data_IF_019030932982
#
_entry.id   IF_019030932982
#
_cell.length_a   1.000
_cell.length_b   1.000
_cell.length_c   1.000
_cell.angle_alpha   90.00
_cell.angle_beta   90.00
_cell.angle_gamma   90.00
#
_symmetry.space_group_name_H-M   'P 1'
#
loop_
_entity.id
_entity.type
_entity.pdbx_description
1 polymer ?
#
# COMPACT_ATOMS: atom_id res chain seq x y z
N UNK A 1 68.38 -18.48 13.27
CA UNK A 1 67.29 -19.43 12.50
C UNK A 1 65.93 -17.85 13.71
N UNK A 2 64.79 -18.07 12.77
CA UNK A 2 63.90 -17.39 12.92
C UNK A 2 63.11 -18.28 14.77
N UNK A 3 62.34 -17.35 15.36
CA UNK A 3 61.10 -17.22 15.42
C UNK A 3 60.28 -15.80 16.10
N UNK A 4 59.78 -14.94 15.48
CA UNK A 4 59.02 -13.91 16.31
C UNK A 4 57.89 -14.48 16.68
N UNK A 5 57.04 -14.17 17.68
CA UNK A 5 55.91 -14.61 18.47
C UNK A 5 55.27 -13.08 18.28
N UNK A 6 54.20 -12.93 17.65
CA UNK A 6 53.23 -11.80 17.60
C UNK A 6 52.36 -12.18 18.84
N UNK A 7 52.21 -11.26 19.57
CA UNK A 7 50.89 -10.96 21.10
C UNK A 7 49.80 -10.10 19.80
N UNK A 8 48.69 -11.16 19.86
CA UNK A 8 47.53 -10.95 19.34
C UNK A 8 46.57 -10.39 19.96
N UNK A 9 45.83 -9.06 19.37
CA UNK A 9 44.86 -8.44 19.52
C UNK A 9 43.52 -9.23 20.32
N UNK A 10 43.29 -8.68 21.71
CA UNK A 10 42.26 -9.01 22.71
C UNK A 10 41.25 -7.18 22.09
N UNK A 11 40.71 -7.13 20.82
CA UNK A 11 39.38 -6.48 20.59
C UNK A 11 38.23 -7.48 21.22
N UNK A 12 38.21 -7.18 22.66
CA UNK A 12 36.52 -7.16 23.13
C UNK A 12 35.36 -6.40 22.20
N UNK A 13 34.96 -7.00 21.21
CA UNK A 13 33.88 -7.14 20.31
C UNK A 13 32.93 -6.56 21.54
N UNK A 14 32.25 -5.78 22.03
CA UNK A 14 30.99 -5.75 22.83
C UNK A 14 29.61 -5.82 21.68
N UNK A 15 29.53 -7.19 21.48
CA UNK A 15 28.21 -8.04 21.06
C UNK A 15 26.91 -6.60 22.08
N UNK A 16 26.46 -5.68 21.23
CA UNK A 16 25.16 -5.12 21.42
C UNK A 16 24.20 -6.29 20.99
N UNK A 17 23.55 -6.79 22.05
CA UNK A 17 22.39 -7.50 22.11
C UNK A 17 21.51 -6.62 21.11
N UNK A 18 21.12 -6.77 19.84
CA UNK A 18 19.66 -6.36 19.12
C UNK A 18 19.16 -7.53 19.57
N UNK A 19 18.21 -7.44 20.83
CA UNK A 19 17.61 -8.20 20.53
C UNK A 19 16.22 -8.42 19.46
N UNK A 20 16.50 -9.05 18.41
CA UNK A 20 15.53 -8.82 17.50
C UNK A 20 14.13 -9.43 18.04
N UNK A 21 13.23 -8.43 17.58
CA UNK A 21 11.79 -8.43 18.15
C UNK A 21 11.52 -9.97 17.39
N UNK A 22 10.21 -11.15 18.08
CA UNK A 22 10.29 -12.62 17.51
C UNK A 22 9.61 -11.89 16.31
N UNK A 23 9.94 -12.61 15.22
CA UNK A 23 9.00 -12.19 14.06
C UNK A 23 7.45 -12.86 14.00
N UNK A 24 6.55 -11.89 14.18
CA UNK A 24 5.17 -12.52 14.02
C UNK A 24 5.12 -13.53 13.47
N UNK A 25 4.47 -14.64 13.76
CA UNK A 25 4.14 -16.00 12.96
C UNK A 25 2.64 -15.81 12.69
N UNK A 26 3.49 -16.08 11.06
CA UNK A 26 0.94 -16.56 10.33
C UNK A 26 0.92 -17.33 10.19
N UNK A 27 -0.05 -18.00 10.94
CA UNK A 27 -0.71 -19.12 11.28
C UNK A 27 -1.35 -19.33 9.88
N UNK A 28 -2.32 -21.14 9.80
CA UNK A 28 -3.06 -21.23 8.73
C UNK A 28 -4.15 -20.50 9.05
N UNK A 29 -4.89 -19.88 9.90
CA UNK A 29 -5.96 -19.23 10.09
C UNK A 29 -5.92 -17.79 9.75
N UNK A 30 -4.89 -17.46 9.92
CA UNK A 30 -4.78 -16.10 9.47
C UNK A 30 -4.54 -16.09 7.58
N UNK A 31 -3.80 -17.08 7.33
CA UNK A 31 -3.70 -17.31 6.10
C UNK A 31 -5.09 -17.75 5.28
N UNK A 32 -5.81 -18.06 5.89
CA UNK A 32 -7.65 -18.43 5.57
C UNK A 32 -7.99 -17.31 5.35
N UNK A 33 -8.01 -16.95 6.57
CA UNK A 33 -8.80 -15.47 6.44
C UNK A 33 -8.46 -14.08 5.63
N UNK A 34 -7.50 -14.21 5.75
CA UNK A 34 -6.38 -13.25 4.55
C UNK A 34 -6.87 -13.70 3.10
N UNK A 35 -6.79 -14.92 3.05
CA UNK A 35 -7.43 -15.44 1.35
C UNK A 35 -8.49 -15.26 1.36
N UNK A 36 -9.54 -15.28 2.08
CA UNK A 36 -10.98 -15.28 1.65
C UNK A 36 -11.95 -13.66 1.48
N UNK A 37 -10.26 -12.68 2.77
CA UNK A 37 -11.13 -11.55 1.94
C UNK A 37 -10.38 -11.02 1.05
N UNK A 38 -9.54 -11.55 0.38
CA UNK A 38 -9.16 -11.36 -0.94
C UNK A 38 -9.49 -12.01 -2.09
N UNK A 39 -10.14 -12.63 -1.64
CA UNK A 39 -10.66 -14.08 -2.79
C UNK A 39 -11.90 -13.17 -3.33
N UNK A 40 -11.65 -12.98 -5.24
CA UNK A 40 -12.14 -12.49 -6.22
C UNK A 40 -12.75 -13.37 -7.28
N UNK A 41 -12.65 -14.98 -6.69
CA UNK A 41 -13.52 -15.59 -7.71
C UNK A 41 -14.63 -16.17 -7.29
N UNK A 42 -15.34 -15.65 -5.93
CA UNK A 42 -16.51 -16.12 -5.41
C UNK A 42 -17.85 -14.90 -5.13
N UNK A 43 -17.32 -13.65 -5.87
CA UNK A 43 -18.39 -12.61 -6.01
C UNK A 43 -19.19 -12.38 -6.74
N UNK A 44 -20.13 -12.48 -6.50
CA UNK A 44 -21.44 -12.05 -7.37
C UNK A 44 -21.32 -10.99 -6.34
N UNK A 45 -21.19 -9.54 -6.85
CA UNK A 45 -20.79 -8.40 -6.42
C UNK A 45 -21.57 -7.79 -6.95
N UNK A 46 -23.18 -7.89 -6.96
CA UNK A 46 -24.47 -6.37 -6.93
C UNK A 46 -24.72 -6.20 -5.79
N UNK A 47 -24.11 -5.24 -4.53
CA UNK A 47 -24.15 -4.13 -3.85
C UNK A 47 -25.04 -3.25 -4.36
N UNK A 48 -26.46 -2.94 -3.68
CA UNK A 48 -27.17 -1.95 -4.34
C UNK A 48 -26.48 -0.45 -4.26
N UNK A 49 -25.12 -0.49 -2.92
CA UNK A 49 -24.79 0.60 -2.70
C UNK A 49 -23.05 0.42 -2.15
N UNK A 50 -22.58 1.21 -1.96
CA UNK A 50 -21.12 0.98 -1.16
C UNK A 50 -21.24 0.97 0.36
N UNK A 51 -22.68 1.75 0.95
CA UNK A 51 -22.70 1.66 2.28
C UNK A 51 -23.47 0.06 2.32
N UNK A 52 -23.82 -0.45 1.71
CA UNK A 52 -24.50 -1.83 1.42
C UNK A 52 -23.19 -2.80 1.72
N UNK A 53 -22.18 -2.82 0.55
CA UNK A 53 -21.42 -3.35 0.60
C UNK A 53 -19.97 -3.18 1.86
N UNK A 54 -20.01 -1.99 2.18
CA UNK A 54 -19.21 -1.91 3.62
C UNK A 54 -19.99 -2.70 5.08
N UNK A 55 -20.85 -2.68 5.02
CA UNK A 55 -21.76 -3.64 6.32
C UNK A 55 -21.73 -4.49 5.84
N UNK A 56 -22.29 -5.23 4.78
CA UNK A 56 -21.89 -6.54 4.49
C UNK A 56 -20.15 -7.52 5.02
N UNK A 57 -19.46 -6.82 4.22
CA UNK A 57 -18.26 -6.83 4.53
C UNK A 57 -18.35 -6.81 6.47
N UNK A 58 -18.59 -5.76 6.66
CA UNK A 58 -18.55 -5.87 8.45
C UNK A 58 -19.05 -7.13 9.13
N UNK A 59 -20.09 -7.28 9.02
CA UNK A 59 -21.38 -8.25 9.33
C UNK A 59 -20.15 -10.00 9.29
N UNK A 60 -19.83 -9.69 7.81
CA UNK A 60 -19.28 -11.32 7.24
C UNK A 60 -18.03 -11.10 8.20
N UNK A 61 -17.12 -10.17 8.86
CA UNK A 61 -15.99 -10.23 8.83
C UNK A 61 -15.80 -10.47 10.81
N UNK A 62 -17.57 -9.75 11.29
CA UNK A 62 -17.71 -9.63 12.56
C UNK A 62 -16.68 -8.44 13.22
N UNK A 63 -16.65 -7.05 12.25
CA UNK A 63 -15.40 -6.18 12.54
C UNK A 63 -16.46 -5.28 12.33
N UNK A 64 -15.59 -3.84 12.85
CA UNK A 64 -16.36 -2.27 12.87
C UNK A 64 -15.15 -1.70 12.54
N UNK A 65 -15.31 -0.72 11.80
CA UNK A 65 -14.14 0.32 10.77
C UNK A 65 -13.67 0.77 11.97
N UNK A 66 -12.10 1.16 12.14
CA UNK A 66 -11.49 2.17 12.88
C UNK A 66 -11.83 1.25 14.36
N UNK A 67 -11.84 0.32 14.43
CA UNK A 67 -11.52 -0.18 15.57
C UNK A 67 -10.66 -1.97 15.36
N UNK A 68 -9.75 -1.67 16.52
CA UNK A 68 -8.90 -2.87 16.82
C UNK A 68 -9.23 -4.11 17.30
N UNK A 69 -9.54 -5.39 16.76
CA UNK A 69 -9.97 -6.87 16.79
C UNK A 69 -9.51 -7.89 16.83
N UNK A 70 -8.84 -8.49 17.37
CA UNK A 70 -8.00 -9.73 17.02
C UNK A 70 -6.59 -8.76 16.27
N UNK A 71 -5.96 -7.53 16.99
CA UNK A 71 -5.04 -7.32 16.46
C UNK A 71 -4.88 -6.74 14.76
N UNK A 72 -6.53 -6.64 14.09
CA UNK A 72 -6.02 -6.05 12.62
C UNK A 72 -7.30 -4.54 13.12
N UNK A 73 -7.05 -4.00 12.02
CA UNK A 73 -7.98 -2.43 12.23
C UNK A 73 -8.15 -2.37 10.66
N UNK A 74 -9.62 -2.12 10.28
CA UNK A 74 -10.07 -2.15 9.01
C UNK A 74 -10.44 -0.79 8.61
N UNK A 75 -9.93 0.07 7.23
CA UNK A 75 -10.36 1.03 7.03
C UNK A 75 -11.22 0.76 5.63
N UNK A 76 -12.32 2.25 5.57
CA UNK A 76 -12.82 2.44 3.98
C UNK A 76 -12.70 3.21 3.00
N UNK A 77 -12.37 3.81 2.06
CA UNK A 77 -12.08 4.74 1.30
C UNK A 77 -13.13 4.67 0.11
N UNK A 78 -13.68 5.63 -0.36
CA UNK A 78 -14.74 5.76 -1.14
C UNK A 78 -14.60 6.88 -2.32
N UNK A 79 -15.23 6.98 -3.62
CA UNK A 79 -14.75 8.33 -4.40
C UNK A 79 -16.15 8.18 -5.92
N UNK A 80 -16.82 9.10 -5.65
CA UNK A 80 -17.93 9.00 -6.57
C UNK A 80 -16.81 9.41 -8.10
N UNK A 81 -17.96 9.04 -9.29
CA UNK A 81 -17.25 9.14 -10.69
C UNK A 81 -18.37 9.61 -11.08
N UNK A 82 -18.12 11.59 -11.47
CA UNK A 82 -19.12 12.03 -12.11
C UNK A 82 -19.26 12.35 -13.61
N UNK A 83 -19.54 10.84 -14.11
CA UNK A 83 -19.70 10.41 -15.46
C UNK A 83 -20.35 9.19 -15.77
N UNK A 84 -21.34 9.32 -16.68
CA UNK A 84 -22.21 8.20 -16.90
C UNK A 84 -21.72 7.28 -17.83
N UNK A 85 -22.83 5.92 -17.92
CA UNK A 85 -22.52 4.50 -19.08
C UNK A 85 -21.66 4.84 -20.49
N UNK A 86 -22.36 6.10 -21.10
CA UNK A 86 -22.58 6.53 -22.19
C UNK A 86 -21.08 7.19 -22.46
N UNK A 87 -20.32 7.68 -21.27
CA UNK A 87 -18.99 8.38 -21.33
C UNK A 87 -18.21 7.79 -22.20
N UNK A 88 -17.37 7.96 -22.83
CA UNK A 88 -15.97 7.33 -23.31
C UNK A 88 -15.02 7.02 -22.90
N UNK A 89 -14.92 8.20 -21.75
CA UNK A 89 -13.75 7.81 -20.83
C UNK A 89 -14.36 7.66 -19.06
N UNK A 90 -15.44 6.54 -18.92
CA UNK A 90 -15.93 6.21 -17.89
C UNK A 90 -14.80 5.00 -17.29
N UNK A 91 -13.96 4.18 -18.39
CA UNK A 91 -13.08 3.54 -17.57
C UNK A 91 -12.08 3.99 -17.04
N UNK A 92 -11.49 5.11 -17.46
CA UNK A 92 -10.32 6.30 -16.84
C UNK A 92 -10.88 7.01 -15.73
N UNK A 93 -12.41 7.02 -15.64
CA UNK A 93 -12.64 7.93 -14.63
C UNK A 93 -13.10 6.65 -13.40
N UNK A 94 -13.20 5.76 -13.43
CA UNK A 94 -13.32 4.60 -12.36
C UNK A 94 -11.80 4.46 -12.31
N UNK A 95 -11.24 4.32 -13.23
CA UNK A 95 -9.84 3.92 -12.48
C UNK A 95 -9.18 5.10 -11.42
N UNK A 96 -9.65 6.81 -12.04
CA UNK A 96 -9.39 7.36 -11.14
C UNK A 96 -10.12 7.89 -10.08
N UNK A 97 -10.89 7.19 -10.09
CA UNK A 97 -12.02 7.16 -8.54
C UNK A 97 -11.45 6.35 -7.30
N UNK A 98 -10.98 5.20 -8.24
CA UNK A 98 -9.89 4.28 -7.23
C UNK A 98 -8.79 4.68 -6.48
N UNK A 99 -8.03 5.54 -7.26
CA UNK A 99 -7.30 5.92 -7.02
C UNK A 99 -7.48 7.42 -5.96
N UNK A 100 -8.62 7.81 -6.09
CA UNK A 100 -8.99 8.24 -5.05
C UNK A 100 -9.94 8.29 -4.18
N UNK A 101 -9.89 6.95 -4.11
CA UNK A 101 -10.98 6.26 -2.88
C UNK A 101 -9.42 5.37 -2.24
N UNK A 102 -8.70 5.05 -2.66
CA UNK A 102 -7.36 4.74 -1.80
C UNK A 102 -6.68 5.80 -1.43
N UNK A 103 -6.61 6.86 -1.90
CA UNK A 103 -5.93 8.63 -1.14
C UNK A 103 -7.04 8.68 -0.18
N UNK A 104 -8.07 8.18 -0.27
CA UNK A 104 -9.10 8.91 1.21
C UNK A 104 -9.17 7.24 1.81
N UNK A 105 -8.79 6.51 1.71
CA UNK A 105 -8.50 5.65 2.34
C UNK A 105 -7.57 5.85 3.30
N UNK A 106 -6.48 6.16 3.13
CA UNK A 106 -4.88 6.45 3.28
C UNK A 106 -4.98 7.52 4.47
N UNK A 107 -5.61 8.96 4.21
CA UNK A 107 -6.38 9.90 5.32
C UNK A 107 -6.80 9.70 6.60
N UNK A 108 -7.89 8.54 6.40
CA UNK A 108 -8.35 8.40 7.45
C UNK A 108 -7.99 7.30 8.53
N UNK A 109 -6.79 6.21 7.58
CA UNK A 109 -5.83 5.88 8.65
C UNK A 109 -4.84 6.58 9.05
N UNK A 110 -4.06 7.62 8.31
CA UNK A 110 -3.13 8.42 9.31
C UNK A 110 -3.93 9.49 10.26
N UNK A 111 -5.12 9.90 9.98
CA UNK A 111 -5.83 9.86 10.93
C UNK A 111 -5.81 9.80 12.13
N UNK A 112 -6.07 8.16 12.45
CA UNK A 112 -6.61 7.64 13.45
C UNK A 112 -5.40 6.92 13.95
N UNK A 113 -4.30 6.73 12.74
CA UNK A 113 -2.94 6.57 13.56
C UNK A 113 -2.40 7.50 14.38
N UNK A 114 -2.43 9.00 13.99
CA UNK A 114 -1.61 10.30 14.53
C UNK A 114 -2.96 10.22 15.60
N UNK A 115 -3.78 10.02 16.00
CA UNK A 115 -5.17 10.14 16.82
C UNK A 115 -4.35 9.26 18.36
N UNK A 116 -4.29 7.77 17.80
CA UNK A 116 -3.48 6.98 18.83
C UNK A 116 -2.08 7.32 18.91
N UNK A 117 -1.43 7.29 18.23
CA UNK A 117 0.00 8.13 18.52
C UNK A 117 0.30 9.52 19.40
N UNK A 118 -0.46 10.46 19.50
CA UNK A 118 -0.48 11.72 19.78
C UNK A 118 -0.94 11.19 21.20
N UNK A 119 -2.17 10.54 21.54
CA UNK A 119 -2.85 10.03 23.02
C UNK A 119 -1.55 9.43 23.83
N UNK A 120 -1.33 8.07 23.14
CA UNK A 120 0.40 7.17 23.98
C UNK A 120 1.08 8.08 24.07
N UNK A 121 1.75 9.27 23.55
CA UNK A 121 2.80 10.23 23.61
C UNK A 121 2.23 11.10 25.32
N UNK A 122 1.20 11.77 24.57
CA UNK A 122 0.90 12.82 25.83
C UNK A 122 0.45 12.17 27.20
N UNK A 123 -0.10 10.67 27.15
CA UNK A 123 -0.53 9.71 28.17
C UNK A 123 1.35 9.64 29.24
N UNK A 124 2.33 9.32 27.73
CA UNK A 124 4.21 9.31 28.46
C UNK A 124 4.28 10.61 29.40
N UNK A 125 4.04 11.46 28.44
CA UNK A 125 4.30 12.89 29.59
C UNK A 125 3.50 13.63 30.95
N UNK A 126 2.30 13.28 30.67
CA UNK A 126 1.67 12.81 31.68
C UNK A 126 1.73 12.17 32.91
N UNK A 127 1.81 11.01 32.63
CA UNK A 127 2.36 10.16 33.75
C UNK A 127 3.64 10.21 34.49
N UNK A 128 3.15 10.77 35.61
CA UNK A 128 3.54 10.63 37.02
C UNK A 128 2.95 9.17 37.58
N UNK A 129 4.18 8.76 38.14
CA UNK A 129 3.72 6.70 38.40
C UNK A 129 2.31 6.92 39.52
N UNK A 130 1.37 6.89 38.99
CA UNK A 130 -0.36 7.13 39.32
C UNK A 130 -0.80 5.76 38.09
N UNK A 131 -2.27 5.10 38.86
CA UNK A 131 -2.60 3.60 38.03
C UNK A 131 -3.59 4.29 37.64
N UNK A 132 -4.38 5.31 37.03
CA UNK A 132 -5.02 5.78 36.28
C UNK A 132 -4.89 6.15 34.98
N UNK A 133 -3.91 5.33 34.05
CA UNK A 133 -3.89 5.33 32.36
C UNK A 133 -4.65 4.15 31.75
N UNK A 134 -5.60 4.11 32.34
CA UNK A 134 -6.61 3.69 31.69
C UNK A 134 -8.29 4.03 31.77
N UNK A 135 -8.71 5.44 31.01
CA UNK A 135 -10.36 5.89 30.38
C UNK A 135 -9.85 7.29 29.89
N UNK A 136 -9.65 6.83 28.44
CA UNK A 136 -9.93 8.42 28.06
C UNK A 136 -11.71 8.27 27.50
N UNK A 137 -12.30 8.70 28.61
CA UNK A 137 -13.63 9.45 27.86
C UNK A 137 -13.48 9.60 26.23
N UNK A 138 -14.66 9.21 25.73
CA UNK A 138 -14.50 9.78 24.19
C UNK A 138 -14.65 11.02 23.65
N UNK A 139 -13.79 11.25 23.10
CA UNK A 139 -13.02 13.02 22.95
C UNK A 139 -14.77 13.32 22.41
N UNK A 140 -14.71 14.52 22.73
CA UNK A 140 -16.01 15.71 22.27
C UNK A 140 -15.86 16.02 20.85
N UNK A 141 -16.90 16.52 20.36
CA UNK A 141 -17.98 16.88 19.05
C UNK A 141 -16.22 18.14 18.83
N UNK A 142 -15.17 17.76 17.66
CA UNK A 142 -14.74 18.70 17.15
C UNK A 142 -13.23 18.04 16.50
N UNK A 143 -12.13 18.68 15.93
CA UNK A 143 -10.89 17.92 15.33
C UNK A 143 -10.21 17.55 16.36
N UNK A 144 -9.45 16.67 15.64
CA UNK A 144 -8.50 15.47 16.52
C UNK A 144 -7.12 16.34 17.05
N UNK A 145 -7.06 17.49 15.81
CA UNK A 145 -6.19 18.00 16.28
C UNK A 145 -5.83 19.55 17.32
N UNK A 146 -7.08 19.56 17.33
CA UNK A 146 -7.80 20.68 18.28
C UNK A 146 -7.34 19.86 19.62
N UNK A 147 -7.86 18.67 19.66
CA UNK A 147 -8.19 18.05 21.06
C UNK A 147 -6.41 18.20 21.55
N UNK A 148 -5.99 17.31 21.02
CA UNK A 148 -4.61 17.02 21.01
C UNK A 148 -3.85 18.94 21.43
N UNK A 149 -4.13 19.54 20.94
CA UNK A 149 -3.52 20.99 21.12
C UNK A 149 -3.78 21.35 22.78
N UNK A 150 -5.41 21.07 22.71
CA UNK A 150 -5.73 21.76 24.02
C UNK A 150 -4.93 20.90 25.13
N UNK A 151 -4.55 19.40 25.02
CA UNK A 151 -3.73 18.63 25.99
C UNK A 151 -2.55 19.10 26.09
N UNK A 152 -1.74 19.13 25.30
CA UNK A 152 -0.28 19.73 25.05
C UNK A 152 0.00 21.21 25.67
N UNK A 153 -0.98 22.35 25.67
CA UNK A 153 -1.23 23.53 26.22
C UNK A 153 -1.33 23.20 27.42
N UNK A 154 -1.75 22.16 28.28
CA UNK A 154 -1.88 22.03 29.70
C UNK A 154 -0.60 21.56 30.02
N UNK A 155 0.38 21.17 29.56
CA UNK A 155 1.72 21.06 30.12
C UNK A 155 2.57 21.87 30.40
N UNK A 156 3.08 22.12 31.44
CA UNK A 156 4.22 22.99 32.24
C UNK A 156 5.28 22.13 32.71
N UNK A 157 6.53 23.63 33.00
CA UNK A 157 7.56 23.23 34.01
C UNK A 157 8.23 21.68 33.43
N UNK A 158 8.59 20.95 34.60
CA UNK A 158 9.30 19.95 34.15
C UNK A 158 8.54 18.50 33.36
N UNK A 159 7.06 18.59 33.12
CA UNK A 159 6.66 17.81 31.76
C UNK A 159 6.46 19.03 30.20
N UNK A 160 6.86 19.93 30.48
CA UNK A 160 7.01 20.96 28.81
C UNK A 160 8.16 20.42 28.83
N UNK A 161 9.28 20.65 29.77
CA UNK A 161 10.35 20.15 29.45
C UNK A 161 10.84 19.17 28.85
N UNK A 162 10.42 17.88 29.14
CA UNK A 162 10.26 16.25 29.43
C UNK A 162 10.11 16.22 27.80
N UNK A 163 8.75 16.83 27.42
CA UNK A 163 8.33 16.80 26.34
C UNK A 163 8.91 17.10 25.10
N UNK A 164 9.69 18.20 24.88
CA UNK A 164 10.93 18.80 24.26
C UNK A 164 11.90 18.09 24.29
N UNK A 165 12.83 17.97 25.33
CA UNK A 165 13.36 16.79 25.29
C UNK A 165 13.11 15.57 24.39
N UNK A 166 12.29 14.74 24.77
CA UNK A 166 11.71 13.61 23.66
C UNK A 166 11.38 13.80 22.31
N UNK A 167 11.02 15.30 21.80
CA UNK A 167 11.50 15.31 21.02
C UNK A 167 12.60 16.11 20.36
N UNK A 168 13.84 15.72 20.94
CA UNK A 168 15.40 16.16 20.59
C UNK A 168 15.11 17.93 20.73
N UNK A 169 14.76 18.62 21.28
CA UNK A 169 14.51 19.89 21.23
C UNK A 169 15.70 20.08 22.80
N UNK A 170 16.58 21.19 22.47
CA UNK A 170 17.65 22.06 23.89
C UNK A 170 16.00 22.96 24.41
N UNK A 171 15.82 22.89 25.62
CA UNK A 171 15.37 23.89 26.55
C UNK A 171 16.16 24.94 27.25
N UNK A 172 17.63 24.91 26.70
CA UNK A 172 17.70 25.61 27.57
C UNK A 172 18.00 27.17 26.94
N UNK A 173 17.80 28.43 27.95
CA UNK A 173 17.56 30.19 27.74
C UNK A 173 15.91 29.76 26.74
N UNK A 174 15.44 29.01 26.57
CA UNK A 174 13.81 29.00 26.59
C UNK A 174 12.86 29.33 27.32
N UNK A 175 12.01 30.90 26.67
CA UNK A 175 10.52 30.91 27.29
C UNK A 175 9.47 30.03 27.56
N UNK A 176 9.01 30.13 28.04
CA UNK A 176 7.57 29.25 28.36
C UNK A 176 6.95 29.27 27.17
N UNK A 177 6.63 29.98 26.98
CA UNK A 177 5.70 30.84 25.58
C UNK A 177 6.40 29.96 24.49
N UNK A 178 7.76 30.12 24.27
CA UNK A 178 8.54 29.55 22.93
C UNK A 178 8.72 28.06 23.34
N UNK A 179 8.43 27.66 24.07
CA UNK A 179 8.44 25.80 24.53
C UNK A 179 7.22 25.37 24.22
N UNK A 180 6.17 26.26 24.50
CA UNK A 180 4.32 25.84 23.76
C UNK A 180 4.71 25.87 22.16
N UNK A 181 4.96 27.34 22.14
CA UNK A 181 4.64 27.05 20.52
C UNK A 181 5.78 25.89 19.50
N UNK A 182 7.38 25.74 20.30
CA UNK A 182 7.74 24.39 19.93
C UNK A 182 7.08 23.30 20.23
N UNK A 183 6.88 22.84 20.98
CA UNK A 183 6.06 21.69 21.22
C UNK A 183 4.47 21.40 20.59
N UNK A 184 4.37 22.17 20.29
CA UNK A 184 2.99 21.95 18.93
C UNK A 184 3.76 21.76 17.96
N UNK A 185 4.36 22.79 17.35
CA UNK A 185 5.16 22.68 15.67
C UNK A 185 5.46 21.07 15.45
N UNK A 186 6.84 20.87 16.68
CA UNK A 186 7.75 19.40 16.32
C UNK A 186 6.28 18.35 17.19
N UNK A 187 5.55 18.47 17.92
CA UNK A 187 4.71 17.38 17.86
C UNK A 187 3.93 16.87 16.87
N UNK A 188 3.32 17.80 16.27
CA UNK A 188 2.49 17.36 15.47
C UNK A 188 3.14 17.01 14.07
N UNK A 189 4.54 17.51 13.82
CA UNK A 189 5.40 16.83 12.84
C UNK A 189 5.69 15.85 12.60
N UNK A 190 6.17 15.40 14.38
CA UNK A 190 6.53 14.14 14.36
C UNK A 190 6.18 13.02 14.93
N UNK A 191 4.39 13.63 14.95
CA UNK A 191 3.56 12.75 15.16
C UNK A 191 2.68 12.53 14.52
N UNK A 192 2.63 13.46 12.94
CA UNK A 192 1.94 13.00 12.06
C UNK A 192 3.04 12.01 10.82
N UNK A 193 4.54 12.50 10.87
CA UNK A 193 5.52 11.33 10.65
C UNK A 193 5.83 10.21 10.90
N UNK A 194 5.01 9.74 12.46
CA UNK A 194 5.12 8.70 12.60
C UNK A 194 4.09 7.86 12.21
N UNK A 195 2.85 8.67 12.03
CA UNK A 195 1.41 8.00 11.64
C UNK A 195 1.71 8.05 9.83
N UNK A 196 1.82 8.50 9.01
CA UNK A 196 2.56 8.07 7.55
C UNK A 196 3.25 6.84 7.59
N UNK A 197 4.41 6.71 8.29
CA UNK A 197 5.65 5.99 8.47
C UNK A 197 4.47 4.46 8.85
N UNK A 198 3.29 4.52 9.55
CA UNK A 198 2.87 3.39 10.07
C UNK A 198 1.55 3.44 9.06
N UNK A 199 1.73 3.62 7.90
CA UNK A 199 0.92 2.99 6.27
C UNK A 199 1.45 2.10 6.58
N UNK A 200 2.68 1.36 6.30
CA UNK A 200 3.37 0.02 6.45
C UNK A 200 2.31 -0.66 6.49
N UNK A 201 2.16 -2.02 5.97
CA UNK A 201 0.96 -3.13 5.84
C UNK A 201 -0.21 -2.81 6.02
N UNK A 202 -0.72 -1.54 5.32
CA UNK A 202 -2.24 -1.19 5.11
C UNK A 202 -1.79 -2.05 3.49
N UNK A 203 -3.14 -2.72 3.76
CA UNK A 203 -3.01 -3.70 2.38
C UNK A 203 -5.05 -3.63 2.30
N UNK A 204 -5.02 -3.72 0.80
CA UNK A 204 -6.13 -3.29 0.37
C UNK A 204 -6.74 -5.18 0.31
N UNK A 205 -7.69 -5.18 0.11
CA UNK A 205 -8.71 -6.51 0.52
C UNK A 205 -9.59 -6.90 -0.23
N UNK A 206 -10.68 -5.54 -0.17
CA UNK A 206 -11.53 -5.61 -1.28
C UNK A 206 -12.06 -4.53 -2.34
N UNK A 207 -12.21 -4.20 -3.47
CA UNK A 207 -12.70 -3.40 -3.93
C UNK A 207 -14.09 -3.14 -4.60
N UNK A 208 -14.75 -2.10 -5.31
CA UNK A 208 -16.04 -2.61 -5.45
C UNK A 208 -16.20 -1.52 -6.31
N UNK A 209 -17.05 -1.40 -7.86
CA UNK A 209 -17.44 -0.62 -8.55
C UNK A 209 -19.33 -0.65 -8.37
N UNK A 210 -19.58 0.49 -7.65
CA UNK A 210 -21.29 -0.11 -7.63
C UNK A 210 -22.22 1.38 -8.42
N UNK A 211 -23.44 1.27 -9.22
CA UNK A 211 -24.09 2.39 -9.77
C UNK A 211 -24.87 2.85 -8.64
N UNK A 212 -25.20 4.23 -8.55
CA UNK A 212 -26.32 4.87 -7.50
C UNK A 212 -26.72 6.27 -8.27
N UNK A 213 -28.42 6.12 -9.06
CA UNK A 213 -28.75 7.39 -10.07
C UNK A 213 -28.16 7.60 -10.79
N UNK A 214 -27.35 6.44 -11.73
CA UNK A 214 -26.35 7.27 -12.77
C UNK A 214 -25.48 7.88 -12.74
N UNK A 215 -24.84 7.19 -11.26
CA UNK A 215 -23.37 7.79 -11.10
C UNK A 215 -22.46 6.58 -10.56
N UNK A 216 -21.73 6.24 -11.17
CA UNK A 216 -21.01 5.68 -9.95
C UNK A 216 -19.85 5.83 -8.84
N UNK A 217 -19.90 4.70 -8.31
CA UNK A 217 -19.35 4.87 -6.69
C UNK A 217 -17.77 3.88 -6.48
N UNK A 218 -16.86 3.82 -6.58
CA UNK A 218 -16.01 3.01 -6.10
C UNK A 218 -15.68 2.76 -4.44
N UNK A 219 -15.83 1.59 -3.96
CA UNK A 219 -15.39 1.40 -2.77
C UNK A 219 -14.21 0.69 -2.34
N UNK A 220 -13.31 1.00 -1.32
CA UNK A 220 -12.15 0.35 -1.33
C UNK A 220 -12.05 -0.55 0.73
N UNK A 221 -12.04 -1.77 0.66
CA UNK A 221 -11.11 -2.41 1.95
C UNK A 221 -9.99 -2.66 2.15
N UNK A 222 -9.50 -2.00 3.68
CA UNK A 222 -8.02 -2.29 3.76
C UNK A 222 -7.74 -2.77 4.89
N UNK A 223 -6.72 -3.36 5.19
CA UNK A 223 -6.93 -4.14 6.47
C UNK A 223 -5.45 -3.64 7.13
N UNK A 224 -4.96 -3.38 8.12
CA UNK A 224 -3.59 -3.37 8.68
C UNK A 224 -3.46 -3.85 10.06
N UNK A 225 -2.66 -4.72 10.29
CA UNK A 225 -2.04 -5.24 11.94
C UNK A 225 -0.53 -5.43 11.84
N UNK A 226 0.16 -5.95 12.78
CA UNK A 226 0.90 -6.24 12.87
C UNK A 226 2.20 -7.49 12.42
N UNK A 227 1.00 -7.98 11.60
CA UNK A 227 1.27 -9.41 10.77
C UNK A 227 1.64 -8.77 9.52
N UNK A 228 0.71 -7.88 9.19
CA UNK A 228 0.88 -7.31 7.46
C UNK A 228 1.95 -6.09 7.55
N UNK A 229 2.03 -5.86 8.65
CA UNK A 229 3.48 -4.81 9.00
C UNK A 229 5.08 -5.32 8.54
N UNK A 230 4.93 -6.80 9.38
CA UNK A 230 6.15 -7.23 9.30
C UNK A 230 5.98 -7.87 7.72
N UNK A 231 4.91 -8.37 6.73
CA UNK A 231 5.22 -9.25 5.94
C UNK A 231 5.38 -7.85 4.96
N UNK A 232 4.71 -6.65 5.30
CA UNK A 232 5.37 -5.86 4.20
C UNK A 232 6.97 -5.44 3.87
N UNK A 233 7.83 -5.68 5.16
CA UNK A 233 8.80 -5.14 5.77
C UNK A 233 9.51 -6.21 5.42
N UNK A 234 9.45 -7.32 5.32
CA UNK A 234 10.25 -8.57 5.28
C UNK A 234 9.80 -8.79 3.13
N UNK A 235 8.92 -8.43 3.05
CA UNK A 235 8.79 -7.83 1.31
C UNK A 235 9.79 -6.69 0.79
N UNK A 236 9.77 -6.07 1.55
CA UNK A 236 10.60 -4.86 1.26
C UNK A 236 12.03 -5.30 1.36
N UNK A 237 12.21 -6.25 2.63
CA UNK A 237 13.71 -7.03 2.76
C UNK A 237 14.32 -7.92 1.84
N UNK A 238 13.50 -8.48 0.85
CA UNK A 238 13.47 -9.58 0.24
C UNK A 238 14.18 -10.88 1.46
N UNK A 239 13.32 -11.16 2.20
CA UNK A 239 13.14 -11.58 3.59
C UNK A 239 12.23 -12.66 3.75
N UNK A 240 12.45 -14.24 3.93
CA UNK A 240 11.29 -14.79 4.17
C UNK A 240 10.36 -14.25 5.82
N UNK A 241 9.41 -14.59 5.55
CA UNK A 241 8.50 -14.11 6.65
C UNK A 241 7.96 -15.68 7.21
N UNK A 242 7.57 -15.51 8.66
CA UNK A 242 7.75 -16.91 9.68
C UNK A 242 6.30 -17.18 9.59
N UNK A 243 6.30 -17.72 8.30
CA UNK A 243 4.71 -18.13 7.50
C UNK A 243 4.27 -19.80 7.77
N UNK A 244 3.62 -20.28 8.59
CA UNK A 244 2.88 -21.81 8.99
C UNK A 244 1.76 -22.14 8.18
N UNK A 245 1.43 -22.57 6.88
CA UNK A 245 0.48 -22.54 6.60
C UNK A 245 0.54 -22.74 4.92
N UNK A 246 -0.72 -22.94 4.32
CA UNK A 246 -0.60 -23.04 3.20
C UNK A 246 -2.14 -22.25 2.47
N UNK A 247 -2.14 -21.90 1.21
CA UNK A 247 -3.03 -21.01 0.33
C UNK A 247 -3.35 -22.27 -0.78
N UNK A 248 -4.14 -21.46 -1.49
CA UNK A 248 -4.49 -22.81 -2.89
C UNK A 248 -3.88 -21.95 -3.94
N UNK A 249 -3.99 -23.02 -5.35
CA UNK A 249 -2.81 -22.17 -6.60
C UNK A 249 -3.77 -20.86 -6.63
N UNK A 250 -2.73 -19.75 -6.84
CA UNK A 250 -3.07 -17.93 -7.69
C UNK A 250 -3.81 -17.68 -8.55
N UNK A 251 -4.60 -18.47 -9.45
CA UNK A 251 -5.37 -18.58 -10.31
C UNK A 251 -6.80 -18.79 -9.95
N UNK A 252 -6.79 -19.88 -8.64
CA UNK A 252 -8.04 -19.61 -8.06
C UNK A 252 -8.58 -18.77 -7.26
N UNK A 253 -7.52 -17.54 -7.00
CA UNK A 253 -7.88 -16.74 -6.38
C UNK A 253 -8.62 -15.86 -7.62
N UNK A 254 -8.63 -15.58 -8.64
CA UNK A 254 -9.30 -14.32 -10.13
C UNK A 254 -10.54 -14.69 -9.83
N UNK A 255 -11.57 -13.41 -10.82
CA UNK A 255 -12.44 -13.95 -10.89
C UNK A 255 -12.47 -14.39 -12.01
N UNK A 256 -13.92 -15.50 -12.32
CA UNK A 256 -13.87 -16.76 -13.54
C UNK A 256 -14.99 -16.43 -14.62
N UNK A 257 -14.91 -15.57 -14.79
CA UNK A 257 -15.51 -14.46 -16.16
C UNK A 257 -14.90 -13.32 -16.22
N UNK A 258 -15.12 -12.97 -17.34
CA UNK A 258 -14.05 -11.56 -17.83
C UNK A 258 -14.79 -10.29 -17.20
N UNK A 259 -15.93 -10.32 -17.22
CA UNK A 259 -16.51 -9.66 -16.93
C UNK A 259 -16.49 -9.41 -15.29
N UNK A 260 -16.40 -10.00 -14.46
CA UNK A 260 -15.87 -9.57 -12.94
C UNK A 260 -14.47 -9.24 -12.27
N UNK A 261 -13.76 -8.87 -13.41
CA UNK A 261 -12.49 -8.32 -13.49
C UNK A 261 -12.71 -7.01 -13.32
N UNK A 262 -13.92 -6.50 -14.03
CA UNK A 262 -14.24 -4.99 -14.05
C UNK A 262 -14.53 -4.02 -12.29
N UNK A 263 -14.76 -4.85 -11.56
CA UNK A 263 -14.54 -4.60 -10.21
C UNK A 263 -13.35 -4.97 -9.22
N UNK A 264 -12.24 -5.09 -10.64
CA UNK A 264 -10.67 -5.34 -9.65
C UNK A 264 -10.23 -4.19 -10.03
N UNK A 265 -9.45 -3.49 -8.78
CA UNK A 265 -8.37 -2.41 -9.17
C UNK A 265 -7.35 -2.87 -7.89
N UNK A 266 -6.47 -2.37 -7.69
CA UNK A 266 -5.38 -2.22 -7.01
C UNK A 266 -4.47 -3.53 -6.90
N UNK A 267 -4.11 -3.61 -5.38
CA UNK A 267 -3.59 -5.22 -5.30
C UNK A 267 -4.28 -5.70 -4.28
N UNK A 268 -4.31 -7.00 -4.29
CA UNK A 268 -4.45 -7.69 -3.53
C UNK A 268 -3.11 -8.75 -2.44
N UNK A 269 -3.01 -8.77 -1.38
CA UNK A 269 -2.40 -9.89 -0.75
C UNK A 269 -3.24 -11.54 -1.21
N UNK A 270 -2.67 -12.19 -1.09
CA UNK A 270 -3.03 -13.55 -0.97
C UNK A 270 -1.58 -14.61 -0.92
N UNK A 271 -1.79 -15.84 -0.22
CA UNK A 271 -0.64 -16.82 0.04
C UNK A 271 -1.07 -18.15 -1.19
N UNK A 272 -0.29 -18.53 -1.73
CA UNK A 272 -0.25 -19.69 -2.73
C UNK A 272 -0.32 -20.87 -1.60
N UNK A 273 0.29 -22.01 -2.45
CA UNK A 273 -0.42 -23.52 -1.99
C UNK A 273 1.50 -23.89 -1.29
N UNK A 274 2.01 -23.38 -1.40
CA UNK A 274 3.27 -23.02 -0.60
C UNK A 274 3.63 -22.41 0.43
N UNK A 275 2.35 -21.36 0.71
CA UNK A 275 2.61 -20.70 1.76
C UNK A 275 3.22 -19.15 1.82
N UNK A 276 3.64 -19.06 0.41
CA UNK A 276 4.26 -18.31 0.15
C UNK A 276 3.42 -16.82 0.10
N UNK A 277 4.01 -15.61 0.08
CA UNK A 277 2.70 -14.42 0.32
C UNK A 277 3.14 -13.56 -0.96
N UNK A 278 1.97 -13.46 -2.35
CA UNK A 278 1.57 -13.18 -3.29
C UNK A 278 1.12 -12.00 -3.22
N UNK A 279 1.60 -10.83 -3.94
CA UNK A 279 0.87 -9.58 -4.21
C UNK A 279 0.41 -9.98 -5.53
N UNK A 280 -0.96 -9.60 -5.89
CA UNK A 280 -1.43 -9.79 -7.49
C UNK A 280 -2.14 -8.48 -7.61
N UNK A 281 -2.34 -7.72 -8.84
CA UNK A 281 -1.99 -6.81 -8.76
C UNK A 281 -3.03 -5.91 -10.33
N UNK A 282 -4.03 -5.58 -10.17
CA UNK A 282 -5.08 -6.05 -11.52
C UNK A 282 -4.97 -4.23 -11.75
N UNK A 283 -4.49 -4.31 -13.30
CA UNK A 283 -4.46 -2.70 -13.83
C UNK A 283 -5.77 -3.29 -14.84
N UNK A 284 -6.32 -2.07 -15.32
CA UNK A 284 -7.44 -1.78 -16.38
C UNK A 284 -7.70 -0.50 -16.92
N UNK A 285 -8.08 -0.63 -18.46
CA UNK A 285 -8.00 0.66 -19.12
C UNK A 285 -8.99 0.32 -20.12
N UNK A 286 -9.88 1.32 -20.67
CA UNK A 286 -10.90 1.10 -21.68
C UNK A 286 -10.47 2.30 -23.24
N UNK A 287 -10.88 1.96 -24.03
CA UNK A 287 -11.08 2.53 -24.94
C UNK A 287 -11.88 2.49 -25.99
N UNK A 288 -12.45 3.25 -26.84
CA UNK A 288 -13.86 2.80 -28.11
C UNK A 288 -13.09 2.77 -29.11
N UNK A 289 -13.60 1.37 -29.85
CA UNK A 289 -13.49 1.21 -30.85
C UNK A 289 -13.63 2.25 -32.25
N UNK A 290 -12.82 1.85 -32.78
CA UNK A 290 -13.36 2.93 -34.29
C UNK A 290 -13.55 2.19 -35.69
N UNK A 291 -14.58 1.89 -35.23
CA UNK A 291 -15.72 0.98 -36.43
C UNK A 291 -15.31 0.94 -37.99
N UNK A 292 -14.69 1.73 -38.50
CA UNK A 292 -14.35 2.53 -39.91
C UNK A 292 -12.63 2.45 -39.86
N UNK A 293 -11.98 2.24 -38.57
CA UNK A 293 -10.56 2.74 -38.88
C UNK A 293 -9.77 1.53 -37.83
N UNK A 294 -9.53 0.25 -38.45
CA UNK A 294 -9.25 -0.40 -37.52
C UNK A 294 -7.24 -0.31 -37.21
N UNK A 295 -6.56 0.50 -38.14
CA UNK A 295 -5.55 0.88 -37.44
C UNK A 295 -5.42 1.51 -36.19
N UNK A 296 -6.48 2.20 -36.01
CA UNK A 296 -6.50 3.20 -34.80
C UNK A 296 -7.15 2.60 -33.82
N UNK A 297 -7.71 1.77 -34.18
CA UNK A 297 -8.05 0.64 -32.80
C UNK A 297 -7.26 0.00 -32.56
N UNK A 298 -6.36 -0.82 -33.10
CA UNK A 298 -5.35 -1.21 -32.69
C UNK A 298 -4.26 -0.32 -32.10
N UNK A 299 -4.29 0.92 -32.29
CA UNK A 299 -3.51 1.47 -31.97
C UNK A 299 -4.05 2.15 -30.00
N UNK A 300 -5.19 2.07 -29.91
CA UNK A 300 -6.13 2.61 -29.42
C UNK A 300 -5.61 1.05 -28.04
N UNK A 301 -6.31 -0.27 -28.10
CA UNK A 301 -5.72 -1.63 -27.71
C UNK A 301 -4.62 -1.33 -26.99
N UNK A 302 -3.68 -0.94 -27.93
CA UNK A 302 -2.05 -1.70 -27.69
C UNK A 302 -2.25 -0.33 -26.76
N UNK A 303 -2.18 0.37 -26.61
CA UNK A 303 -1.97 1.76 -25.36
C UNK A 303 -2.77 1.40 -24.35
N UNK A 304 -4.00 1.20 -24.56
CA UNK A 304 -4.77 0.64 -23.36
C UNK A 304 -4.19 -0.70 -22.60
N UNK A 305 -3.37 -1.67 -23.35
CA UNK A 305 -2.66 -3.22 -22.90
C UNK A 305 -1.75 -2.25 -22.07
N UNK A 306 -0.95 -1.30 -22.70
CA UNK A 306 0.58 -1.13 -21.96
C UNK A 306 -0.34 -0.60 -20.92
N UNK A 307 -0.66 0.89 -20.68
CA UNK A 307 -1.39 1.40 -19.91
C UNK A 307 -1.85 0.69 -18.58
N UNK A 308 -3.33 -0.07 -18.97
CA UNK A 308 -3.38 -1.53 -17.72
C UNK A 308 -1.93 -2.33 -17.02
N UNK A 309 -0.80 -2.75 -17.91
CA UNK A 309 0.27 -3.11 -17.47
C UNK A 309 1.26 -1.96 -16.65
N UNK A 310 1.28 -0.81 -17.05
CA UNK A 310 2.06 -0.06 -16.01
C UNK A 310 1.30 0.43 -15.14
N UNK A 311 0.10 0.47 -14.88
CA UNK A 311 -1.19 0.69 -13.70
C UNK A 311 -0.73 -0.70 -12.62
N UNK A 312 -0.90 -1.69 -13.03
CA UNK A 312 -0.35 -3.00 -12.18
C UNK A 312 0.96 -2.91 -11.44
N UNK A 313 1.69 -2.78 -12.63
CA UNK A 313 3.41 -2.74 -12.17
C UNK A 313 3.11 -1.57 -10.53
N UNK A 314 3.43 -0.37 -11.32
CA UNK A 314 3.26 0.61 -10.29
C UNK A 314 2.43 0.44 -9.05
N UNK A 315 0.88 -0.35 -8.83
CA UNK A 315 0.38 -0.68 -7.77
C UNK A 315 1.55 -1.56 -6.73
N UNK A 316 2.15 -2.68 -7.65
CA UNK A 316 2.99 -3.19 -6.88
C UNK A 316 4.27 -2.51 -6.30
N UNK A 317 4.53 -1.87 -7.15
CA UNK A 317 6.00 -0.73 -7.03
C UNK A 317 5.71 -0.18 -5.71
N UNK A 318 4.32 1.00 -5.73
CA UNK A 318 3.75 1.54 -4.66
C UNK A 318 3.94 0.71 -3.69
N UNK A 319 3.65 -0.20 -3.41
CA UNK A 319 3.50 -1.18 -2.15
C UNK A 319 4.63 -1.28 -1.86
N UNK A 320 5.69 -2.06 -2.04
CA UNK A 320 6.81 -2.33 -1.96
C UNK A 320 7.62 -1.05 -1.51
N UNK A 321 7.79 -0.06 -2.03
CA UNK A 321 8.02 1.03 -1.99
C UNK A 321 7.88 2.15 -0.48
N UNK A 322 6.89 2.24 -0.20
CA UNK A 322 5.66 2.56 0.77
C UNK A 322 6.32 1.88 2.08
N UNK A 323 6.92 0.27 1.80
CA UNK A 323 7.40 -0.12 3.04
C UNK A 323 9.35 -0.25 3.08
N UNK A 324 9.46 0.21 2.34
CA UNK A 324 11.35 0.19 1.37
C UNK A 324 11.41 1.78 2.44
N UNK A 325 10.97 3.01 2.24
CA UNK A 325 10.93 4.12 2.39
C UNK A 325 11.15 4.41 4.37
N UNK A 326 10.75 3.27 5.33
CA UNK A 326 10.51 3.82 6.54
C UNK A 326 11.91 2.81 7.05
N UNK A 327 12.74 2.11 6.70
CA UNK A 327 14.30 2.20 6.86
C UNK A 327 15.19 2.75 6.33
N UNK A 328 14.91 3.81 5.79
CA UNK A 328 15.89 5.31 6.21
C UNK A 328 14.89 6.10 6.69
N UNK A 329 14.72 5.86 8.60
CA UNK A 329 14.35 6.66 8.89
C UNK A 329 14.82 7.52 9.39
N UNK A 330 16.18 8.64 9.06
CA UNK A 330 17.01 9.92 8.64
C UNK A 330 16.78 10.18 7.26
N UNK A 331 17.06 9.56 6.04
CA UNK A 331 16.79 10.41 5.05
C UNK A 331 15.13 10.40 4.87
N UNK A 332 14.43 9.45 4.42
CA UNK A 332 12.98 9.66 4.12
C UNK A 332 12.02 10.39 5.37
N UNK A 333 12.65 9.81 6.52
CA UNK A 333 12.09 10.53 7.20
C UNK A 333 12.17 12.14 7.38
N UNK A 334 13.41 12.44 6.92
CA UNK A 334 13.89 14.15 6.76
C UNK A 334 12.93 14.87 5.49
N UNK A 335 12.94 13.72 4.62
CA UNK A 335 11.65 14.15 3.50
C UNK A 335 10.87 14.05 4.23
N UNK A 336 10.02 13.24 4.62
CA UNK A 336 8.80 13.41 4.92
C UNK A 336 8.08 14.54 5.95
N UNK A 337 9.15 14.26 7.10
CA UNK A 337 8.89 15.64 7.61
C UNK A 337 9.05 17.01 6.66
N UNK A 338 9.71 17.52 5.49
CA UNK A 338 9.72 18.33 4.88
C UNK A 338 8.64 18.64 4.40
N UNK A 339 8.03 17.72 4.18
CA UNK A 339 6.75 17.44 2.89
C UNK A 339 5.54 17.90 3.94
N UNK A 340 5.60 17.46 5.37
CA UNK A 340 4.94 17.48 6.24
C UNK A 340 4.62 19.07 6.74
N UNK A 341 6.20 19.61 7.10
CA UNK A 341 5.91 20.92 7.43
C UNK A 341 5.77 22.12 6.14
N UNK A 342 5.87 21.65 4.81
CA UNK A 342 5.72 22.28 4.13
C UNK A 342 4.14 22.23 3.88
N UNK A 343 3.32 21.15 4.56
CA UNK A 343 1.55 21.05 4.14
C UNK A 343 0.71 21.47 5.28
N UNK A 344 1.24 21.79 6.61
CA UNK A 344 0.49 22.12 7.70
C UNK A 344 0.28 23.96 7.92
N UNK A 345 -0.94 23.64 7.83
CA UNK A 345 -1.07 25.67 8.40
C UNK A 345 -1.62 25.88 9.60
N UNK A 346 -0.81 25.69 11.03
CA UNK A 346 -0.65 25.65 12.02
C UNK A 346 -1.47 26.69 12.69
N UNK A 347 -1.82 27.54 12.02
CA UNK A 347 -2.69 28.69 12.41
C UNK A 347 -4.19 28.29 12.72
N UNK A 348 -4.79 27.80 11.90
CA UNK A 348 -6.00 27.78 11.35
C UNK A 348 -6.83 26.12 12.02
N UNK A 349 -6.91 26.20 12.94
CA UNK A 349 -7.24 24.72 13.51
C UNK A 349 -8.90 24.35 13.25
N UNK A 350 -9.81 24.50 12.10
CA UNK A 350 -10.69 24.21 11.62
C UNK A 350 -10.69 22.78 10.97
N UNK A 351 -12.09 22.04 11.43
CA UNK A 351 -11.77 20.02 10.95
C UNK A 351 -11.83 20.29 9.23
N UNK A 352 -12.05 21.68 8.56
CA UNK A 352 -11.93 21.42 6.82
C UNK A 352 -10.77 21.31 6.30
N UNK A 353 -10.00 22.42 7.23
CA UNK A 353 -8.26 22.46 6.98
C UNK A 353 -7.04 21.26 7.38
N UNK A 354 -7.40 20.69 8.30
CA UNK A 354 -6.76 19.56 8.83
C UNK A 354 -7.17 17.95 7.67
N UNK A 355 -8.63 18.34 7.26
CA UNK A 355 -8.81 17.60 5.99
C UNK A 355 -7.99 17.32 4.98
N UNK A 356 -7.87 18.55 4.64
CA UNK A 356 -6.69 19.41 3.66
C UNK A 356 -5.41 19.30 3.58
N UNK A 357 -5.23 19.15 4.65
CA UNK A 357 -3.60 18.90 5.15
C UNK A 357 -3.09 17.64 4.98
N UNK A 358 -3.94 16.99 5.76
CA UNK A 358 -3.93 15.25 5.97
C UNK A 358 -4.22 14.66 4.16
N UNK A 359 -4.81 15.71 3.59
CA UNK A 359 -4.80 15.03 1.94
C UNK A 359 -4.20 15.53 0.99
N UNK A 360 -3.36 17.12 1.42
CA UNK A 360 -2.25 17.27 0.41
C UNK A 360 -0.75 16.54 1.30
N UNK A 361 -0.39 15.99 2.26
CA UNK A 361 0.64 15.38 2.98
C UNK A 361 0.35 13.61 2.02
N UNK A 362 -0.63 13.05 1.97
CA UNK A 362 -0.71 11.65 1.49
C UNK A 362 -0.29 12.35 0.01
N UNK A 363 -0.69 13.41 -0.85
CA UNK A 363 -0.57 12.81 -2.16
C UNK A 363 0.44 13.47 -2.55
N UNK A 364 1.32 14.40 -1.81
CA UNK A 364 2.83 14.96 -2.27
C UNK A 364 3.63 13.65 -1.70
N UNK A 365 3.54 12.75 -0.66
CA UNK A 365 3.79 11.95 -0.27
C UNK A 365 4.17 10.48 -1.14
N UNK A 366 2.83 9.80 -1.65
CA UNK A 366 2.41 9.01 -2.70
C UNK A 366 2.91 9.85 -3.95
N UNK A 367 3.26 10.90 -4.42
CA UNK A 367 3.54 11.55 -5.71
C UNK A 367 4.98 10.62 -5.32
N UNK A 368 6.05 11.38 -3.96
CA UNK A 368 7.36 11.42 -4.35
C UNK A 368 7.35 9.57 -4.27
N UNK A 369 6.68 8.57 -4.15
CA UNK A 369 6.63 7.43 -3.84
C UNK A 369 6.70 6.89 -4.97
N UNK A 370 5.37 7.26 -6.31
CA UNK A 370 5.62 6.82 -7.53
C UNK A 370 6.92 7.94 -8.22
N UNK A 371 7.03 8.41 -8.08
CA UNK A 371 8.60 9.26 -8.88
C UNK A 371 10.04 7.86 -8.38
N UNK A 372 10.01 7.68 -6.94
CA UNK A 372 11.17 6.69 -6.59
C UNK A 372 11.09 5.54 -7.51
N UNK A 373 9.95 4.75 -7.49
CA UNK A 373 9.25 3.47 -8.41
C UNK A 373 9.56 3.31 -9.50
N UNK A 374 10.45 4.29 -10.19
CA UNK A 374 11.22 4.34 -11.67
C UNK A 374 12.49 2.92 -11.35
N UNK A 375 12.73 2.54 -10.10
CA UNK A 375 13.61 1.53 -9.99
C UNK A 375 12.71 0.08 -10.61
N UNK A 376 13.54 -0.50 -11.73
CA UNK A 376 13.25 -1.98 -12.44
C UNK A 376 13.11 -2.78 -11.21
N UNK A 377 11.76 -3.01 -10.35
CA UNK A 377 11.44 -4.34 -9.59
C UNK A 377 11.43 -5.97 -10.34
N UNK A 378 12.40 -6.51 -10.25
CA UNK A 378 12.59 -7.68 -10.76
C UNK A 378 11.36 -8.36 -10.10
N UNK A 379 10.81 -10.19 -10.34
CA UNK A 379 9.98 -10.94 -10.38
C UNK A 379 8.64 -10.28 -10.06
N UNK A 380 8.04 -8.95 -11.04
CA UNK A 380 6.88 -9.12 -11.56
C UNK A 380 6.43 -10.03 -12.78
N UNK A 381 5.27 -10.62 -12.90
CA UNK A 381 5.01 -11.70 -13.84
C UNK A 381 3.74 -11.06 -13.97
N UNK A 382 3.46 -11.80 -15.31
CA UNK A 382 2.23 -11.93 -15.81
C UNK A 382 1.66 -12.92 -15.39
N UNK A 383 -0.05 -12.80 -14.61
CA UNK A 383 -0.58 -14.05 -14.37
C UNK A 383 -1.49 -14.12 -15.55
N UNK A 384 -2.20 -13.11 -15.79
CA UNK A 384 -3.38 -13.35 -16.47
C UNK A 384 -3.97 -11.97 -17.49
N UNK A 385 -4.09 -11.87 -19.05
CA UNK A 385 -4.64 -10.61 -19.67
C UNK A 385 -6.16 -11.22 -19.98
N UNK A 386 -7.26 -10.19 -20.01
CA UNK A 386 -8.21 -10.44 -20.51
C UNK A 386 -8.97 -8.94 -21.17
N UNK A 387 -9.95 -9.23 -21.16
CA UNK A 387 -10.92 -8.30 -22.16
C UNK A 387 -12.27 -8.44 -22.35
N UNK A 388 -12.97 -7.09 -22.24
CA UNK A 388 -14.62 -7.34 -22.14
C UNK A 388 -14.98 -5.75 -22.88
N UNK A 389 -15.75 -6.33 -23.47
CA UNK A 389 -17.39 -5.27 -24.23
C UNK A 389 -17.85 -4.92 -23.00
N UNK A 390 -18.09 -3.59 -22.58
CA UNK A 390 -19.08 -3.44 -22.07
C UNK A 390 -20.54 -3.21 -22.65
N UNK A 391 -21.91 -3.27 -21.97
CA UNK A 391 -22.88 -3.07 -22.95
C UNK A 391 -23.32 -1.62 -23.78
N UNK A 392 -22.05 -0.65 -23.19
CA UNK A 392 -22.59 0.31 -23.67
C UNK A 392 -21.35 1.16 -25.27
N UNK A 393 -20.69 0.25 -25.02
CA UNK A 393 -19.61 -0.42 -26.10
C UNK A 393 -18.22 -0.06 -25.77
N UNK A 394 -18.01 0.19 -24.79
CA UNK A 394 -16.55 0.51 -24.05
C UNK A 394 -15.66 -0.70 -24.40
N UNK A 395 -14.40 -1.10 -24.71
CA UNK A 395 -13.51 -2.07 -24.71
C UNK A 395 -12.60 -1.74 -24.04
N UNK A 396 -12.87 -2.65 -22.73
CA UNK A 396 -11.83 -2.81 -21.40
C UNK A 396 -10.76 -4.00 -21.49
N UNK A 397 -9.66 -3.76 -21.40
CA UNK A 397 -8.77 -4.51 -21.12
C UNK A 397 -7.98 -4.62 -20.17
N UNK A 398 -7.56 -5.57 -19.50
CA UNK A 398 -6.63 -5.53 -18.20
C UNK A 398 -6.11 -6.74 -18.37
N UNK A 399 -4.91 -6.64 -17.06
CA UNK A 399 -4.11 -7.67 -16.61
C UNK A 399 -3.62 -7.85 -15.37
N UNK A 400 -3.43 -9.22 -15.08
CA UNK A 400 -3.15 -9.38 -13.57
C UNK A 400 -1.58 -9.79 -13.72
N UNK A 401 -1.25 -8.84 -12.80
CA UNK A 401 0.34 -8.78 -12.58
C UNK A 401 0.46 -9.55 -11.36
N UNK A 402 1.72 -10.24 -10.91
CA UNK A 402 2.01 -10.95 -9.87
C UNK A 402 2.97 -10.56 -9.57
N UNK A 403 3.49 -10.52 -7.62
CA UNK A 403 4.83 -10.19 -7.42
C UNK A 403 4.82 -11.34 -6.41
N UNK A 404 6.41 -12.50 -6.25
CA UNK A 404 6.41 -13.10 -5.01
C UNK A 404 8.01 -13.42 -4.70
N UNK A 405 8.43 -13.55 -3.83
CA UNK A 405 9.77 -14.04 -3.37
C UNK A 405 10.94 -15.22 -4.90
N UNK A 406 9.77 -16.02 -4.03
CA UNK A 406 10.13 -17.54 -5.58
C UNK A 406 9.70 -16.87 -6.85
N UNK A 407 9.60 -15.88 -7.63
CA UNK A 407 9.66 -15.55 -9.12
C UNK A 407 10.99 -14.52 -9.03
N UNK A 408 11.13 -13.49 -7.83
CA UNK A 408 12.28 -13.23 -7.92
C UNK A 408 13.27 -14.04 -7.94
N UNK A 409 13.19 -15.13 -7.11
CA UNK A 409 14.89 -15.88 -7.31
C UNK A 409 15.13 -16.63 -8.30
N UNK A 410 13.71 -17.05 -9.02
CA UNK A 410 13.51 -17.82 -10.29
C UNK A 410 14.25 -16.94 -11.13
N UNK A 411 14.32 -15.57 -11.27
CA UNK A 411 14.49 -14.31 -12.61
C UNK A 411 15.94 -14.47 -12.37
N UNK A 412 16.52 -14.37 -10.86
CA UNK A 412 18.01 -14.31 -10.49
C UNK A 412 18.37 -15.73 -10.70
N UNK A 413 18.12 -16.68 -10.81
CA UNK A 413 18.17 -17.80 -11.59
C UNK A 413 18.62 -17.76 -13.08
N UNK A 414 17.49 -17.49 -13.60
CA UNK A 414 17.50 -17.94 -15.37
C UNK A 414 18.35 -16.69 -15.63
N UNK A 415 18.90 -15.56 -15.03
CA UNK A 415 19.75 -14.32 -15.03
C UNK A 415 21.17 -14.75 -15.07
N UNK A 416 21.33 -15.78 -14.20
CA UNK A 416 22.50 -16.31 -14.33
C UNK A 416 23.22 -17.46 -15.17
N UNK A 417 22.31 -18.29 -15.30
CA UNK A 417 22.12 -19.06 -16.04
C UNK A 417 22.78 -18.76 -17.97
N UNK A 418 22.53 -17.54 -17.92
CA UNK A 418 22.74 -17.02 -19.45
C UNK A 418 23.60 -16.30 -20.24
N UNK A 419 25.11 -17.08 -19.15
CA UNK A 419 26.38 -16.53 -19.53
C UNK A 419 27.18 -17.42 -21.17
N UNK A 420 26.71 -18.23 -21.56
CA UNK A 420 27.09 -18.60 -22.74
C UNK A 420 25.98 -19.57 -23.83
N UNK A 421 25.33 -18.35 -24.41
CA UNK A 421 25.07 -18.75 -26.11
C UNK A 421 25.18 -18.37 -27.35
N UNK A 422 25.65 -18.68 -28.20
CA UNK A 422 26.14 -18.03 -29.55
C UNK A 422 24.82 -18.04 -30.66
N UNK A 423 24.36 -16.72 -31.02
CA UNK A 423 23.31 -16.38 -31.89
C UNK A 423 23.33 -16.60 -33.36
N UNK A 424 22.72 -17.87 -34.01
CA UNK A 424 23.08 -17.58 -35.88
C UNK A 424 21.98 -17.14 -36.22
N UNK A 425 22.50 -16.26 -37.40
CA UNK A 425 21.70 -15.05 -37.92
C UNK A 425 20.80 -15.86 -38.88
N UNK A 426 19.28 -15.18 -39.14
CA UNK A 426 18.60 -15.98 -40.38
C UNK A 426 17.88 -14.29 -40.78
N UNK A 427 17.94 -14.60 -42.21
CA UNK A 427 17.47 -13.38 -43.18
C UNK A 427 16.11 -13.19 -43.42
N UNK A 428 15.33 -11.44 -43.70
CA UNK A 428 14.16 -11.55 -43.66
C UNK A 428 13.66 -11.84 -44.72
N UNK A 429 11.98 -12.11 -44.82
CA UNK A 429 11.13 -11.95 -46.43
C UNK A 429 9.76 -11.72 -46.00
N UNK A 430 9.25 -10.47 -46.25
CA UNK A 430 8.38 -9.65 -46.14
C UNK A 430 7.02 -10.00 -46.71
N UNK A 431 6.12 -9.72 -45.51
CA UNK A 431 4.63 -10.34 -45.29
C UNK A 431 3.24 -10.22 -46.10
N UNK A 432 2.44 -10.93 -46.00
CA UNK A 432 0.71 -11.06 -46.80
C UNK A 432 0.42 -11.26 -45.08
N UNK A 433 -1.14 -10.49 -44.70
CA UNK A 433 -1.53 -11.08 -43.55
C UNK A 433 -1.95 -12.69 -43.56
N UNK A 434 -1.45 -13.08 -42.97
CA UNK A 434 -2.12 -14.38 -42.89
C UNK A 434 -1.86 -15.12 -40.56
N UNK A 435 -2.49 -15.41 -40.32
CA UNK A 435 -2.05 -16.05 -39.17
C UNK A 435 -0.98 -17.29 -39.51
N UNK A 436 -0.55 -17.48 -39.08
CA UNK A 436 0.52 -18.23 -39.05
C UNK A 436 1.70 -18.71 -37.84
N UNK A 437 1.64 -20.11 -37.45
CA UNK A 437 2.10 -20.46 -36.04
C UNK A 437 3.62 -21.05 -36.89
N UNK A 438 4.21 -20.92 -35.97
CA UNK A 438 5.43 -21.59 -36.34
C UNK A 438 5.84 -22.95 -36.13
N UNK A 439 6.31 -23.79 -37.32
CA UNK A 439 6.72 -24.81 -36.84
C UNK A 439 7.76 -24.67 -35.66
N UNK A 440 7.37 -25.90 -34.67
CA UNK A 440 8.14 -26.60 -33.31
C UNK A 440 9.29 -27.22 -34.06
N UNK A 441 10.48 -26.20 -33.80
CA UNK A 441 11.84 -26.98 -34.50
C UNK A 441 12.59 -27.62 -32.86
N UNK A 442 12.51 -26.58 -31.79
CA UNK A 442 13.12 -27.26 -30.56
C UNK A 442 11.97 -27.63 -30.06
N UNK A 443 12.43 -28.90 -28.49
CA UNK A 443 11.47 -29.23 -27.72
C UNK A 443 12.40 -28.64 -26.19
N UNK A 444 11.32 -28.87 -25.29
CA UNK A 444 11.74 -28.12 -23.72
C UNK A 444 13.20 -28.65 -23.36
N UNK A 445 13.59 -29.82 -23.99
CA UNK A 445 14.67 -30.90 -23.66
C UNK A 445 16.40 -30.15 -24.40
N UNK A 446 15.88 -29.14 -25.50
CA UNK A 446 16.90 -28.43 -25.76
C UNK A 446 17.62 -26.98 -25.05
N UNK A 447 16.95 -26.56 -24.13
CA UNK A 447 17.54 -25.47 -23.58
C UNK A 447 18.17 -25.81 -22.53
#
# INVERSE_FOLDING_TARGET
>A
MKKIFIIGSLLVASLLYAQATPQAEITQEDIKAQNEMSDASSKDITPKSLDDFFEEFADNFGIEYGITKDGKTFYTGRSVVALSDSDPQLAQALQNAYQKAMLNLQVEFIKDAFGRIAVSKIQNYEADNSTNAKEFEELPKGSVVGQIFDKLVQLSGAKLDKALKDLGINVEGLTEERKKTLLKEEFLNKTITSAVGSMSGLIPVQTIVTQRRGQYDIGVIAVVSKKTRQLAKDMSLARQSNIKGKGKNINEYLPKDNKGFLNEYGIRLVYDEKGSPVILSYGNWGYIADANNAKKTNILEDRAKDTASTMADAAIIEFINTNLSLKDEKTTGESYEEIIKQSLNINDNTTQEEIKDFTNIVEKINTKVKASASGKIKGIGTLKRWNYTSENGIEHVGVVRFYSYDNVANINEALKSNSNTSVPKTESKKSSNIQRSSNVVNDIDDF
#
